data_IF_376631488272
#
_entry.id   IF_376631488272
#
_cell.length_a   1.000
_cell.length_b   1.000
_cell.length_c   1.000
_cell.angle_alpha   90.00
_cell.angle_beta   90.00
_cell.angle_gamma   90.00
#
_symmetry.space_group_name_H-M   'P 1'
#
loop_
_entity.id
_entity.type
_entity.pdbx_description
1 polymer ?
#
# COMPACT_ATOMS: atom_id res chain seq x y z
N UNK A 1 12.11 5.41 -24.62
CA UNK A 1 12.42 7.31 -24.85
C UNK A 1 12.51 7.33 -23.11
N UNK A 2 13.60 7.78 -22.90
CA UNK A 2 13.56 8.30 -21.68
C UNK A 2 13.48 9.86 -21.70
N UNK A 3 12.19 9.88 -21.53
CA UNK A 3 11.82 11.77 -21.32
C UNK A 3 12.24 11.62 -19.86
N UNK A 4 13.52 12.48 -19.55
CA UNK A 4 13.90 12.91 -18.73
C UNK A 4 13.49 14.03 -17.79
N UNK A 5 12.79 13.06 -16.29
CA UNK A 5 12.41 13.28 -15.43
C UNK A 5 13.22 15.22 -14.92
N UNK A 6 12.48 15.87 -14.65
CA UNK A 6 12.61 17.06 -14.21
C UNK A 6 13.59 17.06 -12.51
N UNK A 7 14.35 17.38 -12.35
CA UNK A 7 15.65 17.00 -11.03
C UNK A 7 14.41 17.05 -9.94
N UNK A 8 13.15 17.69 -9.61
CA UNK A 8 12.74 17.80 -8.91
C UNK A 8 11.44 16.72 -8.47
N UNK A 9 11.22 16.40 -9.93
CA UNK A 9 10.23 15.24 -9.70
C UNK A 9 11.01 13.85 -10.03
N UNK A 10 12.37 13.59 -10.10
CA UNK A 10 13.34 12.79 -9.58
C UNK A 10 13.58 12.56 -7.79
N UNK A 11 13.83 14.02 -7.61
CA UNK A 11 14.03 13.37 -6.37
C UNK A 11 13.00 13.26 -5.31
N UNK A 12 11.63 13.71 -5.31
CA UNK A 12 10.26 13.74 -5.30
C UNK A 12 10.10 11.74 -5.23
N UNK A 13 10.81 11.23 -6.40
CA UNK A 13 10.47 9.86 -6.47
C UNK A 13 11.45 9.09 -5.72
N UNK A 14 12.26 9.85 -5.51
CA UNK A 14 13.81 8.61 -4.98
C UNK A 14 13.22 8.54 -3.49
N UNK A 15 13.00 10.01 -3.20
CA UNK A 15 12.44 10.44 -1.79
C UNK A 15 11.44 9.06 -0.79
N UNK A 16 10.63 9.08 -1.92
CA UNK A 16 9.14 8.43 -2.31
C UNK A 16 9.75 6.96 -1.80
N UNK A 17 10.51 6.38 -2.98
CA UNK A 17 11.08 5.21 -2.81
C UNK A 17 11.89 4.58 -1.44
N UNK A 18 12.57 5.27 -0.83
CA UNK A 18 13.47 5.56 0.33
C UNK A 18 12.41 5.63 1.43
N UNK A 19 11.64 6.55 1.24
CA UNK A 19 10.62 6.31 2.92
C UNK A 19 10.08 5.02 2.89
N UNK A 20 9.17 5.33 1.61
CA UNK A 20 8.78 3.72 1.59
C UNK A 20 9.48 2.33 1.66
N UNK A 21 10.69 2.08 0.88
CA UNK A 21 11.60 0.96 1.44
C UNK A 21 11.64 1.01 3.17
N UNK A 22 11.76 2.00 3.69
CA UNK A 22 12.24 2.17 5.07
C UNK A 22 10.99 1.68 5.84
N UNK A 23 9.51 1.90 5.88
CA UNK A 23 8.43 1.52 6.10
C UNK A 23 8.13 0.20 6.15
N UNK A 24 8.88 -0.09 4.95
CA UNK A 24 8.54 -1.73 4.61
C UNK A 24 9.69 -2.20 5.58
N UNK A 25 10.89 -2.12 5.57
CA UNK A 25 12.00 -2.55 6.02
C UNK A 25 11.43 -2.63 8.04
N UNK A 26 10.88 -1.65 8.54
CA UNK A 26 10.60 -1.82 9.56
C UNK A 26 9.41 -2.42 9.86
N UNK A 27 8.17 -2.61 9.08
CA UNK A 27 7.16 -3.48 8.94
C UNK A 27 7.73 -4.94 9.68
N UNK A 28 8.43 -5.02 8.21
CA UNK A 28 9.33 -6.85 8.35
C UNK A 28 9.72 -6.78 9.55
N UNK A 29 11.11 -5.94 10.08
CA UNK A 29 11.90 -6.29 11.45
C UNK A 29 10.78 -6.40 12.45
N UNK A 30 9.78 -5.59 12.12
CA UNK A 30 8.99 -5.96 14.02
C UNK A 30 7.33 -6.27 13.76
N UNK A 31 7.74 -7.25 12.69
CA UNK A 31 6.78 -8.16 12.62
C UNK A 31 6.39 -9.48 13.40
N UNK A 32 5.34 -8.88 14.06
CA UNK A 32 4.98 -9.92 15.65
C UNK A 32 3.88 -11.15 14.62
N UNK A 33 3.97 -13.01 14.81
CA UNK A 33 3.10 -13.81 14.71
C UNK A 33 1.66 -13.12 15.13
N UNK A 34 0.61 -13.36 14.06
CA UNK A 34 -0.42 -13.35 14.47
C UNK A 34 -1.50 -14.07 13.56
N UNK A 35 -2.35 -14.22 13.26
CA UNK A 35 -3.55 -15.28 12.77
C UNK A 35 -3.40 -15.03 11.03
N UNK A 36 -2.84 -16.13 10.56
CA UNK A 36 -2.53 -15.42 8.69
C UNK A 36 -3.63 -15.07 8.17
N UNK A 37 -4.81 -15.96 8.61
CA UNK A 37 -6.03 -16.37 7.53
C UNK A 37 -6.63 -15.14 6.97
N UNK A 38 -6.74 -14.00 8.41
CA UNK A 38 -7.88 -12.83 7.67
C UNK A 38 -6.96 -12.50 6.93
N UNK A 39 -5.66 -11.80 7.23
CA UNK A 39 -4.89 -11.22 6.19
C UNK A 39 -4.54 -11.88 4.89
N UNK A 40 -4.69 -13.17 4.98
CA UNK A 40 -4.25 -13.90 3.82
C UNK A 40 -5.64 -13.35 2.49
N UNK A 41 -6.55 -13.81 3.65
CA UNK A 41 -8.31 -13.17 2.61
C UNK A 41 -8.12 -12.17 2.31
N UNK A 42 -7.77 -11.05 3.14
CA UNK A 42 -7.98 -9.60 2.71
C UNK A 42 -6.71 -9.33 1.54
N UNK A 43 -6.00 -9.26 1.94
CA UNK A 43 -5.17 -9.82 0.67
C UNK A 43 -5.37 -10.05 -0.45
N UNK A 44 -5.63 -10.95 -1.02
CA UNK A 44 -6.06 -11.52 -1.75
C UNK A 44 -7.55 -10.64 -2.71
N UNK A 45 -8.22 -10.57 -1.86
CA UNK A 45 -9.45 -9.42 -2.25
C UNK A 45 -8.57 -8.02 -2.37
N UNK A 46 -8.25 -7.67 -1.78
CA UNK A 46 -6.83 -6.05 -2.11
C UNK A 46 -6.55 -6.50 -3.70
N UNK A 47 -5.30 -7.75 -3.55
CA UNK A 47 -4.88 -7.96 -5.12
C UNK A 47 -6.18 -8.27 -6.20
N UNK A 48 -7.41 -9.06 -6.27
CA UNK A 48 -8.53 -8.72 -7.14
C UNK A 48 -8.55 -7.45 -7.48
N UNK A 49 -9.13 -6.73 -6.60
CA UNK A 49 -9.53 -5.12 -6.10
C UNK A 49 -8.31 -4.35 -7.56
N UNK A 50 -7.22 -4.34 -6.87
CA UNK A 50 -6.25 -3.51 -7.95
C UNK A 50 -6.11 -4.53 -9.09
N UNK A 51 -6.37 -5.21 -9.19
CA UNK A 51 -5.94 -5.87 -11.03
C UNK A 51 -7.87 -5.51 -11.38
N UNK A 52 -8.73 -5.46 -11.12
CA UNK A 52 -9.90 -5.45 -11.85
C UNK A 52 -10.35 -3.96 -11.36
N UNK A 53 -10.04 -2.40 -11.56
CA UNK A 53 -10.43 -1.17 -11.45
C UNK A 53 -11.99 -1.32 -11.88
N UNK A 54 -12.70 -0.75 -11.00
CA UNK A 54 -14.30 0.15 -11.87
C UNK A 54 -13.88 1.16 -12.46
N UNK A 55 -14.37 1.26 -13.80
CA UNK A 55 -14.52 2.61 -14.24
C UNK A 55 -16.11 3.35 -13.97
N UNK A 56 -15.85 4.15 -13.98
CA UNK A 56 -17.17 5.23 -13.59
C UNK A 56 -17.43 6.17 -14.45
N UNK A 57 -16.12 6.43 -15.53
CA UNK A 57 -17.04 7.19 -16.21
C UNK A 57 -15.44 6.89 -17.79
N UNK A 58 -15.70 7.14 -18.37
CA UNK A 58 -14.44 7.56 -19.43
C UNK A 58 -13.31 7.82 -18.98
N UNK A 59 -12.92 9.42 -18.11
CA UNK A 59 -12.25 9.70 -17.33
C UNK A 59 -11.64 9.39 -16.13
N UNK A 60 -12.46 8.27 -15.63
CA UNK A 60 -12.17 8.02 -13.94
C UNK A 60 -12.04 6.59 -13.51
N UNK A 61 -11.21 5.98 -13.12
CA UNK A 61 -11.34 4.80 -12.70
C UNK A 61 -11.34 4.38 -10.77
N UNK A 62 -12.11 4.18 -10.27
CA UNK A 62 -11.61 4.38 -9.15
C UNK A 62 -11.90 2.46 -8.75
N UNK A 63 -10.51 2.32 -7.77
CA UNK A 63 -10.27 1.51 -6.95
C UNK A 63 -10.44 0.96 -6.15
N UNK A 64 -11.60 -0.03 -6.18
CA UNK A 64 -12.28 -0.76 -4.17
C UNK A 64 -11.05 -1.48 -3.59
N UNK A 65 -9.39 -1.48 -3.98
CA UNK A 65 -8.71 -2.04 -3.17
C UNK A 65 -8.40 -0.71 -2.08
N UNK A 66 -8.55 0.40 -2.06
CA UNK A 66 -8.52 1.30 -1.12
C UNK A 66 -9.71 1.06 -0.04
N UNK A 67 -10.62 1.05 -0.33
CA UNK A 67 -11.54 0.31 1.01
C UNK A 67 -10.83 -0.74 1.73
N UNK A 68 -10.40 -1.56 0.72
CA UNK A 68 -9.76 -2.74 1.75
C UNK A 68 -8.47 -2.43 2.14
N UNK A 69 -7.41 -1.38 1.71
CA UNK A 69 -6.25 -1.36 2.54
C UNK A 69 -6.88 -0.41 3.78
N UNK A 70 -7.92 0.71 4.04
CA UNK A 70 -8.75 0.91 5.30
C UNK A 70 -8.92 0.18 6.15
N UNK A 71 -9.78 -0.95 5.55
CA UNK A 71 -9.80 -2.20 6.54
C UNK A 71 -9.01 -3.30 7.15
N UNK A 72 -7.37 -3.05 6.28
CA UNK A 72 -6.36 -3.70 7.17
C UNK A 72 -6.00 -2.85 7.82
N UNK A 73 -6.13 -1.20 7.87
CA UNK A 73 -5.69 -0.63 8.58
C UNK A 73 -6.44 -0.61 10.08
N UNK A 74 -7.62 -0.71 10.05
CA UNK A 74 -8.40 -0.84 11.06
C UNK A 74 -8.10 -2.15 11.54
N UNK A 75 -8.32 -3.03 11.14
CA UNK A 75 -8.66 -4.45 11.51
C UNK A 75 -7.11 -5.51 12.05
N UNK A 76 -6.17 -4.85 11.92
CA UNK A 76 -5.04 -5.21 11.57
C UNK A 76 -3.89 -4.83 12.19
N UNK A 77 -2.89 -5.13 13.17
CA UNK A 77 -1.44 -4.31 13.37
C UNK A 77 -1.03 -3.79 12.28
N UNK A 78 -0.07 -2.48 12.15
CA UNK A 78 0.30 -1.46 11.28
C UNK A 78 1.23 -2.19 10.87
N UNK A 79 1.88 -3.24 11.09
CA UNK A 79 3.14 -3.81 10.20
C UNK A 79 2.39 -4.69 9.64
N UNK A 80 1.21 -5.39 9.41
CA UNK A 80 0.84 -6.23 8.38
C UNK A 80 -0.17 -5.37 7.51
N UNK A 81 -0.51 -4.22 7.51
CA UNK A 81 -1.39 -3.54 7.11
C UNK A 81 -0.29 -2.69 6.22
N UNK A 82 0.78 -2.39 6.47
CA UNK A 82 1.52 -2.05 5.90
C UNK A 82 1.96 -2.91 4.62
N UNK A 83 2.46 -4.27 5.46
CA UNK A 83 2.94 -5.28 4.19
C UNK A 83 1.61 -5.57 3.16
N UNK A 84 0.35 -5.98 3.85
CA UNK A 84 -0.48 -6.11 2.95
C UNK A 84 -0.58 -4.98 1.68
N UNK A 85 -0.69 -4.13 1.67
CA UNK A 85 -0.88 -2.55 0.79
C UNK A 85 0.24 -2.56 0.19
N UNK A 86 1.38 -3.19 0.40
CA UNK A 86 2.58 -2.98 -0.29
C UNK A 86 2.42 -4.16 -1.31
N UNK A 87 2.67 -5.56 -0.60
CA UNK A 87 2.20 -6.87 -1.54
C UNK A 87 1.30 -6.60 -2.41
N UNK A 88 0.07 -6.07 -2.23
CA UNK A 88 -1.31 -6.27 -3.00
C UNK A 88 -0.68 -5.37 -4.07
N UNK A 89 -0.44 -4.16 -3.85
CA UNK A 89 0.36 -3.18 -5.23
C UNK A 89 1.27 -4.24 -6.18
N UNK A 90 2.26 -4.35 -5.21
CA UNK A 90 3.43 -4.45 -6.30
C UNK A 90 3.02 -5.38 -7.22
N UNK A 91 1.96 -6.70 -6.93
CA UNK A 91 1.76 -7.62 -7.23
C UNK A 91 1.20 -7.27 -8.38
N UNK A 92 -0.01 -6.53 -8.09
CA UNK A 92 -0.73 -6.30 -9.07
C UNK A 92 -0.21 -5.20 -10.41
N UNK A 93 0.89 -4.52 -9.52
CA UNK A 93 1.77 -3.42 -10.80
C UNK A 93 2.73 -4.46 -11.77
N UNK A 94 3.11 -5.68 -11.25
CA UNK A 94 3.92 -6.58 -11.68
C UNK A 94 3.24 -7.45 -13.00
N UNK A 95 2.17 -8.15 -12.59
CA UNK A 95 1.10 -9.16 -13.16
C UNK A 95 0.85 -7.90 -14.36
N UNK A 96 0.46 -6.45 -13.86
CA UNK A 96 0.12 -5.54 -14.91
C UNK A 96 1.14 -5.10 -15.91
N UNK A 97 2.61 -5.17 -15.70
CA UNK A 97 3.16 -5.37 -16.60
C UNK A 97 3.93 -3.87 -16.40
N UNK A 98 3.59 -3.20 -15.14
CA UNK A 98 4.08 -1.84 -15.19
C UNK A 98 5.73 -1.42 -15.28
N UNK A 99 6.59 -0.59 -15.59
CA UNK A 99 7.95 -0.37 -15.69
C UNK A 99 8.27 -0.16 -14.24
N UNK A 100 9.24 -0.93 -13.84
CA UNK A 100 10.06 -0.94 -12.43
C UNK A 100 9.84 0.08 -11.41
N UNK A 101 10.31 1.47 -12.65
CA UNK A 101 10.20 2.60 -11.66
C UNK A 101 9.03 3.08 -10.94
N UNK A 102 8.13 2.77 -11.80
CA UNK A 102 6.52 2.83 -11.17
C UNK A 102 6.35 1.60 -10.12
N UNK A 103 6.41 0.52 -10.20
CA UNK A 103 6.23 -0.17 -9.18
C UNK A 103 6.70 0.21 -7.86
N UNK A 104 8.21 0.18 -7.97
CA UNK A 104 8.52 0.77 -6.80
C UNK A 104 7.87 1.87 -6.11
N UNK A 105 8.10 2.99 -6.64
CA UNK A 105 7.12 4.47 -6.08
C UNK A 105 5.30 4.06 -6.08
N UNK A 106 4.45 3.12 -6.61
CA UNK A 106 3.32 2.88 -6.19
C UNK A 106 3.63 2.05 -5.38
N UNK A 107 4.23 0.86 -4.78
CA UNK A 107 4.68 0.29 -3.82
C UNK A 107 4.60 1.00 -2.40
N UNK A 108 5.68 2.03 -2.83
CA UNK A 108 6.55 2.82 -1.95
C UNK A 108 5.34 3.74 -1.16
N UNK A 109 4.47 4.44 -1.90
CA UNK A 109 3.62 5.27 -1.72
C UNK A 109 2.52 4.27 -0.70
N UNK A 110 1.84 3.31 -1.45
CA UNK A 110 1.07 2.31 -0.37
C UNK A 110 1.35 2.38 0.77
N UNK A 111 3.14 1.91 0.84
CA UNK A 111 3.37 1.53 2.20
C UNK A 111 3.11 2.75 2.84
N UNK A 112 3.51 3.63 2.87
CA UNK A 112 3.73 4.77 3.19
C UNK A 112 2.39 5.40 3.51
N UNK A 113 1.35 5.37 2.88
CA UNK A 113 -0.16 5.97 2.99
C UNK A 113 -0.43 4.59 4.49
N UNK A 114 -0.33 3.59 4.27
CA UNK A 114 -0.90 2.52 5.36
C UNK A 114 0.00 3.07 6.47
N UNK A 115 1.41 3.14 6.90
CA UNK A 115 1.63 3.35 7.49
C UNK A 115 1.08 4.51 8.60
N UNK A 116 0.81 6.01 7.83
CA UNK A 116 0.50 6.89 8.32
C UNK A 116 -0.51 6.46 8.80
N UNK A 117 -1.61 6.18 8.12
CA UNK A 117 -3.27 5.85 8.30
C UNK A 117 -2.92 5.37 9.84
N UNK A 118 -1.97 4.38 9.97
CA UNK A 118 -2.32 3.29 10.98
C UNK A 118 -1.47 4.24 12.60
N UNK A 119 -1.10 5.31 11.97
CA UNK A 119 -0.47 5.90 13.08
C UNK A 119 -1.87 6.94 13.07
N UNK A 120 -2.10 7.29 12.35
CA UNK A 120 -3.58 8.98 13.05
C UNK A 120 -4.43 7.51 13.76
N UNK A 121 -5.02 5.86 13.27
CA UNK A 121 -5.54 5.54 13.60
C UNK A 121 -5.45 5.49 15.05
N UNK A 122 -4.30 4.88 15.28
CA UNK A 122 -3.88 4.45 16.97
C UNK A 122 -3.81 5.58 17.71
N UNK A 123 -3.85 7.38 17.45
CA UNK A 123 -3.80 8.33 18.10
C UNK A 123 -4.73 9.10 18.31
N UNK A 124 -5.78 8.56 17.34
CA UNK A 124 -7.39 8.46 17.63
C UNK A 124 -8.32 7.84 18.43
N UNK A 125 -9.46 8.16 18.81
CA UNK A 125 -10.59 7.57 18.92
C UNK A 125 -10.90 6.02 18.59
N UNK A 126 -10.51 5.60 17.37
CA UNK A 126 -10.24 4.25 17.02
C UNK A 126 -9.21 3.27 17.71
N UNK A 127 -8.48 4.02 18.20
CA UNK A 127 -7.01 3.07 18.42
C UNK A 127 -7.57 2.23 19.96
N UNK A 128 -9.00 3.28 20.40
CA UNK A 128 -9.09 2.51 21.92
C UNK A 128 -9.82 1.04 21.44
N UNK A 129 -10.45 0.90 20.04
CA UNK A 129 -11.25 -0.52 19.57
C UNK A 129 -10.23 -1.35 18.78
N UNK A 130 -8.97 -1.36 18.94
CA UNK A 130 -8.33 -2.20 18.25
C UNK A 130 -8.51 -3.46 19.48
N UNK A 131 -8.81 -4.60 18.53
CA UNK A 131 -9.31 -5.97 19.00
C UNK A 131 -7.88 -6.09 18.84
#
# INVERSE_FOLDING_TARGET
>A
MSQEMPPVARMFVVSTILVGAACIAWALLTFEPVALLGPILLGICALIAELYPVRLSEEGTVSVAAALDFAAVILFPPQVAVLLAAIAAGLSDIVSRVPRIRVLFNTSQLAIAAALASRVYALGPGGAFRF
#
